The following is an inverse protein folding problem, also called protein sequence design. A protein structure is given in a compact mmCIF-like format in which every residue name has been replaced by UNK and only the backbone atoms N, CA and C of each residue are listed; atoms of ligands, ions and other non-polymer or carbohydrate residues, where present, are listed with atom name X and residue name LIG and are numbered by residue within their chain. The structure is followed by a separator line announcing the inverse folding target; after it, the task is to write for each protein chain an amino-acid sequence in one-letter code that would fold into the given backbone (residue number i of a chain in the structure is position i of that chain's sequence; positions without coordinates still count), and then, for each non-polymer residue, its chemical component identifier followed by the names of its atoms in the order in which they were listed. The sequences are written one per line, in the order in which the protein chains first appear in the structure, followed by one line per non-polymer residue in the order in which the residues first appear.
data_IF_777422067077
#
_entry.id   IF_777422067077
#
_cell.length_a   1.000
_cell.length_b   1.000
_cell.length_c   1.000
_cell.angle_alpha   90.00
_cell.angle_beta   90.00
_cell.angle_gamma   90.00
#
_symmetry.space_group_name_H-M   'P 1'
#
loop_
_entity.id
_entity.type
_entity.pdbx_description
1 polymer ?
#
# COMPACT_ATOMS: atom_id res chain seq x y z
N UNK A 1 1.37 11.48 -18.38
CA UNK A 1 2.21 10.69 -17.85
C UNK A 1 1.79 9.27 -18.22
N UNK A 2 3.08 8.30 -18.44
CA UNK A 2 2.56 6.81 -18.68
C UNK A 2 2.76 5.90 -17.80
N UNK A 3 1.26 5.43 -18.20
CA UNK A 3 1.21 4.10 -16.97
C UNK A 3 1.84 2.81 -17.01
N UNK A 4 3.06 2.94 -15.95
CA UNK A 4 3.85 1.92 -15.68
C UNK A 4 3.23 0.50 -15.26
N UNK A 5 1.78 0.40 -14.17
CA UNK A 5 1.54 -0.58 -13.79
C UNK A 5 1.09 -1.61 -14.65
N UNK A 6 0.85 -1.54 -16.04
CA UNK A 6 0.12 -3.24 -16.08
C UNK A 6 1.44 -2.99 -17.68
N UNK A 7 1.89 -4.49 -17.48
CA UNK A 7 3.16 -4.89 -18.48
C UNK A 7 2.40 -5.40 -19.62
N UNK A 8 3.52 -5.59 -20.90
CA UNK A 8 2.87 -5.80 -22.00
C UNK A 8 2.09 -7.30 -21.81
N UNK A 9 1.41 -7.36 -22.69
CA UNK A 9 0.64 -8.71 -22.57
C UNK A 9 0.03 -9.11 -21.24
N UNK A 10 -0.76 -7.94 -20.42
CA UNK A 10 -1.09 -8.40 -18.98
C UNK A 10 -2.05 -9.67 -19.07
N UNK A 11 -1.61 -10.36 -18.30
CA UNK A 11 -2.66 -11.60 -17.58
C UNK A 11 -3.24 -11.80 -16.29
N UNK A 12 -3.86 -11.66 -15.45
CA UNK A 12 -3.98 -11.86 -14.21
C UNK A 12 -3.66 -11.10 -13.09
N UNK A 13 -3.91 -11.16 -12.39
CA UNK A 13 -3.55 -10.17 -11.15
C UNK A 13 -2.98 -10.99 -9.99
N UNK A 14 -1.83 -10.22 -9.06
CA UNK A 14 -1.80 -10.91 -7.76
C UNK A 14 -1.98 -9.47 -7.13
N UNK A 15 -2.50 -9.93 -5.84
CA UNK A 15 -2.91 -9.03 -4.48
C UNK A 15 -2.19 -9.58 -3.15
N UNK A 16 -1.28 -8.69 -3.12
CA UNK A 16 -0.73 -8.61 -1.50
C UNK A 16 -1.85 -8.07 -0.33
N UNK A 17 -1.63 -8.77 0.39
CA UNK A 17 -2.78 -8.02 1.63
C UNK A 17 -2.12 -9.12 3.28
N UNK A 18 -2.65 -8.16 4.32
CA UNK A 18 -2.47 -8.67 5.20
C UNK A 18 -3.70 -9.29 6.16
N UNK A 19 -3.74 -10.16 7.41
CA UNK A 19 -4.86 -10.67 8.04
C UNK A 19 -4.98 -10.29 9.40
N UNK A 20 -6.27 -9.68 9.87
CA UNK A 20 -6.33 -8.64 11.44
C UNK A 20 -6.52 -10.40 12.18
N UNK A 21 -6.13 -10.86 12.98
CA UNK A 21 -6.70 -11.99 13.98
C UNK A 21 -5.92 -11.59 15.11
N UNK A 22 -7.28 -11.26 16.17
CA UNK A 22 -6.49 -10.88 17.63
C UNK A 22 -6.40 -12.06 18.33
N UNK A 23 -6.81 -13.21 17.75
CA UNK A 23 -6.34 -14.36 18.66
C UNK A 23 -4.71 -15.09 18.17
N UNK A 24 -4.25 -14.77 17.30
CA UNK A 24 -3.01 -15.40 16.41
C UNK A 24 -2.18 -14.33 16.21
N UNK A 25 -0.55 -14.77 15.26
CA UNK A 25 0.02 -13.47 14.91
C UNK A 25 -0.70 -13.70 13.63
N UNK A 26 -0.97 -13.30 12.68
CA UNK A 26 -1.86 -13.21 11.83
C UNK A 26 -1.10 -12.23 11.00
N UNK A 27 -0.64 -10.63 11.69
CA UNK A 27 -0.09 -9.79 11.03
C UNK A 27 1.49 -10.23 10.22
N UNK A 28 0.83 -10.79 8.43
CA UNK A 28 2.46 -11.28 7.92
C UNK A 28 1.76 -11.03 6.46
N UNK A 29 2.98 -11.36 5.45
CA UNK A 29 1.58 -11.22 4.45
C UNK A 29 1.73 -12.27 4.07
N UNK A 30 0.02 -11.76 3.16
CA UNK A 30 -0.67 -13.26 2.38
C UNK A 30 -0.55 -12.44 0.59
N UNK A 31 -0.50 -13.57 -0.21
CA UNK A 31 -0.82 -13.33 -1.28
C UNK A 31 -2.33 -14.08 -1.66
N UNK A 32 -2.99 -13.47 -2.97
CA UNK A 32 -3.91 -14.02 -3.29
C UNK A 32 -3.76 -14.00 -4.72
N UNK A 33 -3.96 -15.18 -6.08
CA UNK A 33 -4.30 -14.48 -7.73
C UNK A 33 -5.66 -14.74 -7.89
N UNK A 34 -5.57 -14.01 -8.75
CA UNK A 34 -6.74 -13.74 -9.63
C UNK A 34 -7.20 -15.09 -10.66
N UNK A 35 -8.29 -15.77 -10.41
CA UNK A 35 -8.84 -16.59 -11.33
C UNK A 35 -9.04 -16.15 -12.76
N UNK A 36 -7.59 -16.61 -13.61
CA UNK A 36 -7.21 -15.93 -14.73
C UNK A 36 -7.11 -14.40 -14.76
N UNK A 37 -8.03 -13.58 -15.82
CA UNK A 37 -7.69 -12.25 -15.72
C UNK A 37 -9.24 -11.49 -15.56
N UNK A 38 -9.77 -12.25 -14.04
CA UNK A 38 -10.71 -11.51 -13.68
C UNK A 38 -10.27 -11.37 -12.32
N UNK A 39 -10.31 -9.37 -12.57
CA UNK A 39 -9.92 -9.04 -10.96
C UNK A 39 -11.17 -9.23 -9.51
N UNK A 40 -12.13 -9.82 -10.27
CA UNK A 40 -13.17 -10.04 -9.21
C UNK A 40 -13.26 -11.31 -8.55
N UNK A 41 -12.47 -12.21 -8.66
CA UNK A 41 -12.43 -13.46 -8.15
C UNK A 41 -11.08 -14.12 -7.90
N UNK A 42 -10.83 -14.02 -6.26
CA UNK A 42 -9.40 -14.27 -5.86
C UNK A 42 -8.97 -15.94 -5.30
N UNK A 43 -8.07 -16.40 -5.48
CA UNK A 43 -7.68 -17.80 -4.72
C UNK A 43 -6.69 -17.28 -4.23
N UNK A 44 -6.29 -17.54 -2.87
CA UNK A 44 -5.82 -17.50 -1.86
C UNK A 44 -4.32 -18.69 -2.52
N UNK A 45 -3.02 -17.75 -2.16
CA UNK A 45 -1.73 -18.80 -2.38
C UNK A 45 -1.77 -19.77 -0.91
N UNK A 46 -0.67 -20.67 -0.63
CA UNK A 46 -0.17 -20.85 -0.15
C UNK A 46 -1.47 -21.68 0.91
N UNK A 47 -2.54 -22.05 0.13
CA UNK A 47 -3.66 -22.64 1.30
C UNK A 47 -3.99 -21.67 2.01
N UNK A 48 -4.00 -20.36 2.23
CA UNK A 48 -4.40 -19.16 3.00
C UNK A 48 -3.20 -19.25 3.97
N UNK A 49 -2.63 -19.54 3.90
CA UNK A 49 -1.18 -19.29 4.64
C UNK A 49 0.09 -17.95 5.06
N UNK A 50 0.28 -17.75 5.42
CA UNK A 50 1.36 -16.41 5.35
C UNK A 50 2.11 -16.62 4.34
N UNK A 51 3.07 -16.19 3.80
CA UNK A 51 4.09 -16.42 2.55
C UNK A 51 5.63 -15.68 3.04
N UNK A 52 5.49 -14.25 3.48
CA UNK A 52 6.64 -13.85 4.55
C UNK A 52 5.98 -13.06 5.38
N UNK A 53 7.02 -12.97 6.34
CA UNK A 53 7.37 -13.14 8.11
C UNK A 53 8.71 -11.70 8.24
N UNK A 54 8.31 -10.77 9.15
CA UNK A 54 8.85 -10.17 9.57
C UNK A 54 9.72 -10.39 11.07
N UNK A 55 11.24 -10.41 11.31
CA UNK A 55 12.09 -10.43 12.58
C UNK A 55 12.16 -9.12 12.65
N UNK A 56 12.16 -8.16 12.61
CA UNK A 56 12.10 -6.66 12.65
C UNK A 56 10.92 -5.98 13.52
N UNK A 57 11.59 -5.06 14.40
CA UNK A 57 10.68 -3.89 15.03
C UNK A 57 9.69 -5.05 15.76
N UNK A 58 8.51 -4.50 15.61
CA UNK A 58 7.41 -5.22 16.46
C UNK A 58 6.78 -7.05 15.93
N UNK A 59 7.35 -7.10 14.76
CA UNK A 59 7.58 -8.84 14.33
C UNK A 59 6.30 -8.92 13.48
N UNK A 60 5.35 -7.98 13.64
CA UNK A 60 3.77 -7.39 12.31
C UNK A 60 4.27 -7.08 11.50
N UNK A 61 3.52 -7.26 10.37
CA UNK A 61 3.60 -6.60 9.09
C UNK A 61 2.18 -6.30 8.72
N UNK A 62 1.92 -5.36 8.08
CA UNK A 62 0.83 -4.44 8.07
C UNK A 62 0.72 -3.35 6.36
N UNK A 63 -0.59 -3.26 5.85
CA UNK A 63 -0.55 -2.61 4.62
C UNK A 63 0.44 -2.66 3.39
N UNK A 64 0.53 -3.74 2.92
CA UNK A 64 1.46 -4.55 2.40
C UNK A 64 1.04 -3.53 0.55
N UNK A 65 2.41 -3.28 -0.08
CA UNK A 65 2.28 -2.45 -1.73
C UNK A 65 2.80 -3.71 -2.16
N UNK A 66 2.55 -3.89 -3.62
CA UNK A 66 3.67 -4.75 -4.98
C UNK A 66 4.12 -3.47 -5.71
N UNK A 67 5.01 -3.23 -5.82
CA UNK A 67 5.41 -2.33 -7.09
C UNK A 67 6.45 -2.92 -8.14
N UNK A 68 6.62 -2.74 -9.46
CA UNK A 68 7.60 -3.37 -9.97
C UNK A 68 8.36 -2.29 -10.83
N UNK A 69 9.56 -2.45 -11.18
CA UNK A 69 10.44 -1.43 -11.29
C UNK A 69 10.44 -1.65 -13.09
N UNK A 70 9.98 -1.25 -13.97
CA UNK A 70 9.50 -1.48 -15.26
C UNK A 70 10.85 -1.43 -15.70
N UNK A 71 12.50 -0.59 -15.76
CA UNK A 71 13.13 -0.70 -16.47
C UNK A 71 14.30 -2.01 -16.17
N UNK A 72 14.08 -2.82 -14.57
CA UNK A 72 14.64 -4.35 -14.52
C UNK A 72 13.53 -5.15 -14.32
N UNK A 73 12.25 -4.68 -14.52
CA UNK A 73 11.50 -5.93 -14.01
C UNK A 73 11.09 -6.36 -12.43
N UNK A 74 12.10 -6.20 -11.75
CA UNK A 74 11.95 -6.92 -10.39
C UNK A 74 10.75 -6.33 -9.67
N UNK A 75 9.97 -6.92 -8.25
CA UNK A 75 8.90 -6.41 -8.01
C UNK A 75 9.60 -6.63 -6.56
N UNK A 76 9.36 -5.25 -6.01
CA UNK A 76 9.25 -5.26 -4.36
C UNK A 76 7.73 -5.19 -3.84
N UNK A 77 7.68 -5.82 -2.26
CA UNK A 77 6.77 -5.71 -1.73
C UNK A 77 7.53 -4.61 -0.43
N UNK A 78 6.15 -3.37 -0.24
CA UNK A 78 6.91 -2.35 1.21
C UNK A 78 5.49 -3.14 1.89
N UNK A 79 5.91 -2.76 2.98
CA UNK A 79 5.01 -2.98 4.32
C UNK A 79 4.92 -2.25 5.52
N UNK A 80 4.35 -2.00 6.16
CA UNK A 80 4.49 -1.58 7.70
C UNK A 80 4.92 -2.19 9.02
N UNK A 81 5.51 -1.69 9.43
CA UNK A 81 6.31 -2.59 10.90
C UNK A 81 5.61 -2.39 11.89
N UNK A 82 4.54 -3.13 12.25
CA UNK A 82 3.62 -3.16 13.12
C UNK A 82 3.06 -4.17 13.73
N UNK A 83 2.53 -4.64 14.78
CA UNK A 83 1.82 -5.64 15.96
C UNK A 83 0.51 -5.19 16.30
N UNK A 84 -0.48 -5.00 16.06
CA UNK A 84 -1.43 -4.27 16.90
C UNK A 84 -2.06 -5.31 18.14
N UNK A 85 -1.94 -6.53 17.45
CA UNK A 85 -2.67 -7.56 18.82
C UNK A 85 -1.55 -8.13 19.32
N UNK A 86 -0.03 -7.95 19.83
CA UNK A 86 0.43 -8.49 20.85
C UNK A 86 -0.71 -8.51 22.31
N UNK A 87 -0.73 -7.13 22.44
CA UNK A 87 -1.71 -6.67 23.65
C UNK A 87 -3.19 -7.55 23.68
N UNK A 88 -3.36 -7.87 22.57
CA UNK A 88 -4.76 -8.71 22.70
C UNK A 88 -6.00 -7.56 22.55
N UNK A 89 -5.47 -6.25 22.60
CA UNK A 89 -6.71 -4.90 21.99
C UNK A 89 -6.68 -4.54 20.68
N UNK A 90 -5.88 -4.92 19.94
CA UNK A 90 -5.81 -4.30 18.70
C UNK A 90 -5.94 -2.41 18.68
N UNK A 91 -6.37 -1.91 17.89
CA UNK A 91 -6.80 -0.48 18.00
C UNK A 91 -8.20 -0.05 18.52
N UNK A 92 -8.79 -0.94 19.64
CA UNK A 92 -9.55 -0.30 20.68
C UNK A 92 -9.39 0.64 21.96
N UNK A 93 -9.88 1.16 22.60
CA UNK A 93 -9.85 1.80 23.47
C UNK A 93 -8.85 0.99 24.58
N UNK A 94 -7.89 1.49 25.38
CA UNK A 94 -6.71 0.63 26.17
C UNK A 94 -5.47 -0.34 25.24
N UNK A 95 -5.83 0.39 23.73
CA UNK A 95 -4.76 -0.03 23.27
C UNK A 95 -3.43 0.67 23.26
N UNK A 96 -2.19 0.15 22.94
CA UNK A 96 -1.34 0.76 22.45
C UNK A 96 -0.80 2.13 21.60
N UNK A 97 -2.38 2.61 21.21
CA UNK A 97 -2.29 3.65 19.45
C UNK A 97 -1.31 4.46 19.91
N UNK A 98 -1.71 5.27 21.23
CA UNK A 98 -0.46 6.45 21.45
C UNK A 98 0.52 5.98 20.97
N UNK A 99 1.02 4.93 21.39
CA UNK A 99 2.71 4.58 21.61
C UNK A 99 3.08 4.51 20.01
N UNK A 100 2.03 3.52 19.47
CA UNK A 100 2.54 2.91 18.01
C UNK A 100 2.28 4.38 16.48
N UNK A 101 1.56 5.30 17.22
CA UNK A 101 1.37 6.81 16.56
C UNK A 101 2.33 7.97 16.85
N UNK A 102 2.68 7.64 17.94
CA UNK A 102 3.81 9.09 18.31
C UNK A 102 5.01 8.04 18.59
N UNK A 103 5.51 7.15 18.60
CA UNK A 103 6.70 6.47 19.06
C UNK A 103 6.94 5.26 18.29
N UNK A 104 6.31 4.95 16.88
CA UNK A 104 5.68 3.85 16.06
C UNK A 104 7.00 3.59 15.27
N UNK A 105 7.55 2.46 14.80
CA UNK A 105 8.67 2.56 13.65
C UNK A 105 8.29 3.21 12.90
N UNK A 106 9.77 4.12 11.95
CA UNK A 106 9.92 4.73 10.94
C UNK A 106 10.35 3.90 10.12
N UNK A 107 10.28 2.80 10.46
CA UNK A 107 11.28 1.66 8.98
C UNK A 107 10.10 1.14 8.28
N UNK A 108 10.30 0.89 7.07
CA UNK A 108 9.43 0.37 6.35
C UNK A 108 10.33 -1.28 6.07
N UNK A 109 9.38 -2.42 5.94
CA UNK A 109 9.60 -3.59 5.62
C UNK A 109 9.63 -4.58 4.61
N UNK A 110 11.23 -4.31 3.68
CA UNK A 110 11.46 -4.01 2.01
C UNK A 110 11.58 -6.01 1.96
N UNK A 111 10.75 -6.57 0.70
CA UNK A 111 10.87 -7.57 -0.17
C UNK A 111 11.05 -7.56 -1.27
N UNK A 112 12.09 -8.36 -2.14
CA UNK A 112 12.19 -7.81 -3.43
C UNK A 112 12.18 -9.24 -4.68
N UNK A 113 11.70 -9.76 -5.51
CA UNK A 113 11.55 -10.87 -6.24
C UNK A 113 12.07 -10.45 -7.67
N UNK A 114 12.35 -11.56 -8.24
CA UNK A 114 12.95 -11.23 -9.47
C UNK A 114 11.35 -12.18 -10.80
N UNK A 115 10.88 -13.12 -9.58
CA UNK A 115 10.36 -14.23 -10.14
C UNK A 115 8.85 -14.12 -9.76
N UNK A 116 8.30 -13.60 -8.69
CA UNK A 116 7.41 -13.40 -7.59
C UNK A 116 6.83 -15.07 -7.07
N UNK A 117 7.77 -15.57 -7.12
CA UNK A 117 8.00 -16.87 -6.15
C UNK A 117 8.99 -17.16 -5.30
N UNK A 118 10.45 -16.16 -5.37
CA UNK A 118 11.35 -16.87 -4.27
C UNK A 118 11.83 -14.82 -4.12
N UNK A 119 11.26 -15.10 -2.62
CA UNK A 119 11.34 -13.53 -2.25
C UNK A 119 12.62 -13.41 -1.28
N UNK A 120 13.25 -12.39 -1.36
CA UNK A 120 14.77 -11.72 -0.76
C UNK A 120 14.09 -11.73 0.74
N UNK A 121 15.39 -12.24 1.86
CA UNK A 121 15.37 -11.77 3.25
C UNK A 121 14.59 -10.41 2.95
N UNK A 122 13.59 -10.10 4.19
CA UNK A 122 13.40 -9.45 4.84
C UNK A 122 14.77 -7.88 4.76
N UNK A 123 14.28 -6.71 4.30
CA UNK A 123 15.10 -5.34 4.93
C UNK A 123 14.37 -4.43 5.22
N UNK A 124 15.10 -3.75 6.29
CA UNK A 124 14.42 -2.32 6.46
C UNK A 124 14.87 -0.74 5.59
N UNK A 125 13.49 -0.31 5.44
CA UNK A 125 14.01 1.10 5.18
C UNK A 125 13.53 2.33 5.74
N UNK A 126 14.25 3.30 6.26
CA UNK A 126 14.20 4.02 7.23
C UNK A 126 13.36 5.22 6.76
N UNK A 127 12.40 5.51 6.82
CA UNK A 127 11.80 6.76 5.52
C UNK A 127 12.13 7.85 6.69
N UNK A 128 12.81 8.19 7.86
CA UNK A 128 12.79 9.46 8.48
C UNK A 128 14.28 9.67 7.98
N UNK A 129 15.16 8.77 7.59
CA UNK A 129 16.48 9.53 7.14
C UNK A 129 16.51 10.86 6.22
N UNK A 130 17.56 11.84 6.27
CA UNK A 130 17.30 13.30 5.50
C UNK A 130 18.78 12.91 4.96
N UNK A 131 19.29 13.87 4.18
CA UNK A 131 20.68 13.52 3.26
C UNK A 131 21.85 14.11 4.11
N UNK A 132 21.61 15.21 5.13
CA UNK A 132 22.06 15.57 5.82
C UNK A 132 22.72 14.28 7.12
N UNK A 133 22.65 13.47 7.13
CA UNK A 133 22.56 12.05 7.91
C UNK A 133 21.90 12.74 9.44
N UNK A 134 20.48 13.33 8.94
CA UNK A 134 19.67 13.67 10.44
C UNK A 134 18.27 12.60 10.14
N UNK A 135 17.50 13.03 11.19
CA UNK A 135 15.97 11.95 11.11
C UNK A 135 14.97 13.13 11.00
N UNK A 136 13.67 12.97 10.08
CA UNK A 136 12.76 13.62 10.24
C UNK A 136 11.91 13.32 11.58
N UNK A 137 11.45 14.00 12.57
CA UNK A 137 10.62 13.47 13.99
C UNK A 137 9.66 12.97 13.15
N UNK A 138 9.16 11.80 13.13
CA UNK A 138 8.02 11.06 12.56
C UNK A 138 7.83 10.28 13.66
N UNK A 139 5.90 10.49 13.95
CA UNK A 139 5.78 9.18 14.83
C UNK A 139 6.05 7.85 14.56
N UNK A 140 5.92 7.41 13.17
CA UNK A 140 5.45 6.12 12.45
C UNK A 140 5.51 6.22 10.83
N UNK A 141 5.30 4.89 10.70
CA UNK A 141 6.00 4.76 8.75
C UNK A 141 4.59 4.04 8.51
N UNK A 142 3.42 4.36 7.95
CA UNK A 142 2.20 3.37 7.63
C UNK A 142 1.89 3.40 6.47
N UNK A 143 1.15 2.54 6.22
CA UNK A 143 0.94 2.10 4.75
C UNK A 143 1.47 2.90 3.43
N UNK A 144 2.44 2.60 2.91
CA UNK A 144 3.31 2.55 1.80
C UNK A 144 2.85 1.93 0.83
N UNK A 145 2.56 2.92 0.07
CA UNK A 145 2.80 3.15 -1.41
C UNK A 145 3.56 3.72 -2.73
N UNK A 146 4.45 3.42 -3.61
CA UNK A 146 5.26 4.02 -4.71
C UNK A 146 4.63 3.68 -6.21
N UNK A 147 5.02 5.34 -7.00
CA UNK A 147 4.60 4.96 -8.08
C UNK A 147 6.14 5.61 -8.81
N UNK A 148 6.14 4.68 -10.05
CA UNK A 148 7.06 5.05 -10.54
C UNK A 148 7.38 6.30 -11.31
N UNK A 149 8.71 7.15 -11.59
CA UNK A 149 8.62 8.03 -12.24
C UNK A 149 9.92 8.12 -13.34
N UNK A 150 10.01 7.60 -14.43
CA UNK A 150 10.86 7.51 -15.34
C UNK A 150 11.79 8.52 -15.20
N UNK A 151 11.75 9.97 -15.23
CA UNK A 151 12.36 10.74 -14.94
C UNK A 151 12.67 11.67 -14.58
N UNK A 152 12.78 11.42 -13.09
CA UNK A 152 12.88 11.88 -11.99
C UNK A 152 14.30 12.36 -11.58
N UNK A 153 15.34 12.16 -11.77
CA UNK A 153 16.80 12.26 -12.05
C UNK A 153 16.99 13.18 -13.21
N UNK A 154 18.28 13.57 -13.25
CA UNK A 154 19.25 14.27 -14.40
C UNK A 154 19.52 13.02 -15.41
N UNK A 155 19.31 13.57 -16.60
CA UNK A 155 20.08 13.05 -17.74
C UNK A 155 21.37 12.59 -16.94
N UNK A 156 22.03 11.36 -17.19
CA UNK A 156 23.48 11.05 -17.49
C UNK A 156 24.00 10.71 -15.53
N UNK A 157 22.71 10.66 -15.43
CA UNK A 157 23.02 10.01 -13.08
C UNK A 157 23.17 8.69 -14.00
N UNK A 158 24.18 7.82 -13.13
CA UNK A 158 24.69 6.64 -13.44
C UNK A 158 23.02 5.53 -12.36
N UNK A 159 23.11 4.53 -12.94
CA UNK A 159 21.46 3.74 -12.49
C UNK A 159 20.25 4.13 -13.34
N UNK A 160 20.49 5.32 -13.97
CA UNK A 160 19.23 5.69 -14.58
C UNK A 160 18.69 6.50 -14.36
N UNK A 161 17.12 7.42 -14.95
CA UNK A 161 16.48 8.38 -14.73
C UNK A 161 15.58 8.08 -13.20
N UNK A 162 15.52 7.11 -14.07
CA UNK A 162 13.59 6.63 -13.04
C UNK A 162 14.13 6.59 -11.60
N UNK A 163 13.01 6.82 -10.88
CA UNK A 163 13.10 6.81 -9.21
C UNK A 163 11.89 5.89 -9.27
N UNK A 164 11.63 5.83 -8.02
CA UNK A 164 10.02 5.25 -6.93
C UNK A 164 10.39 6.38 -6.57
N UNK A 165 8.54 7.24 -6.49
CA UNK A 165 8.35 8.43 -5.44
C UNK A 165 7.27 7.15 -4.50
N UNK A 166 7.77 7.30 -3.27
CA UNK A 166 7.04 6.37 -2.02
C UNK A 166 6.62 7.44 -1.10
N UNK A 167 5.41 7.07 -0.78
CA UNK A 167 4.36 7.75 0.28
C UNK A 167 4.18 6.97 1.28
N UNK A 168 3.58 7.29 2.46
CA UNK A 168 3.56 7.15 3.53
C UNK A 168 2.66 7.88 4.22
N UNK A 169 1.98 7.16 5.33
CA UNK A 169 1.19 8.04 6.47
C UNK A 169 2.05 8.40 7.68
N UNK A 170 2.36 9.45 8.55
CA UNK A 170 3.29 9.32 9.92
C UNK A 170 2.52 11.25 10.61
N UNK A 171 2.48 10.65 11.68
CA UNK A 171 2.65 12.07 12.27
C UNK A 171 4.28 12.64 12.41
N UNK A 172 4.04 14.06 12.13
CA UNK A 172 5.11 14.65 11.83
C UNK A 172 5.37 16.11 13.00
N UNK A 173 6.16 15.85 13.58
CA UNK A 173 6.83 16.93 15.01
C UNK A 173 7.84 17.60 14.36
N UNK A 174 7.59 18.60 14.95
CA UNK A 174 8.71 19.88 14.79
C UNK A 174 10.10 19.31 15.27
N UNK A 175 11.19 19.60 14.62
CA UNK A 175 12.73 19.29 15.05
C UNK A 175 13.12 19.97 16.55
N UNK A 176 12.51 20.22 17.18
CA UNK A 176 12.65 20.76 18.67
C UNK A 176 11.86 20.19 19.22
N UNK A 177 10.54 19.66 18.82
CA UNK A 177 10.02 18.09 19.66
C UNK A 177 10.41 16.75 19.63
N UNK A 178 11.65 16.47 19.86
CA UNK A 178 12.12 15.35 19.63
C UNK A 178 11.70 14.53 20.41
N UNK A 179 10.60 14.81 21.37
CA UNK A 179 10.05 13.91 22.55
C UNK A 179 8.61 13.49 22.41
N UNK A 180 8.16 13.95 21.08
CA UNK A 180 6.52 13.84 20.66
C UNK A 180 5.54 13.89 20.97
N UNK A 181 5.24 15.42 22.19
CA UNK A 181 4.88 15.93 23.12
C UNK A 181 3.97 16.44 22.74
N UNK A 182 3.62 17.66 21.41
CA UNK A 182 2.41 18.27 21.15
C UNK A 182 1.79 17.60 20.70
N UNK A 183 0.46 17.40 21.52
CA UNK A 183 -0.92 17.09 20.71
C UNK A 183 -1.46 17.28 19.86
N UNK A 184 -1.06 18.50 19.35
CA UNK A 184 -1.83 18.93 18.35
C UNK A 184 -1.71 18.49 16.79
N UNK A 185 -0.45 17.25 16.55
CA UNK A 185 0.10 16.34 15.81
C UNK A 185 -1.31 15.98 15.02
N UNK A 186 -1.10 15.68 13.87
CA UNK A 186 -2.20 14.84 13.06
C UNK A 186 -1.60 13.89 11.94
N UNK A 187 -2.02 12.74 11.65
CA UNK A 187 -1.44 12.10 10.23
C UNK A 187 -1.49 12.39 9.20
N UNK A 188 -0.61 13.21 8.16
CA UNK A 188 -0.33 13.49 6.89
C UNK A 188 0.14 12.29 6.57
N UNK A 189 0.26 12.35 4.94
CA UNK A 189 1.31 11.73 3.96
C UNK A 189 2.11 12.20 3.42
N UNK A 190 3.21 11.62 3.97
CA UNK A 190 4.48 12.37 3.59
C UNK A 190 5.15 11.21 2.15
N UNK A 191 6.32 12.09 2.05
CA UNK A 191 7.12 11.02 0.67
C UNK A 191 8.53 11.15 0.32
N UNK A 192 9.21 10.75 -0.03
CA UNK A 192 10.34 10.12 -0.65
C UNK A 192 10.98 9.99 -1.93
N UNK A 193 12.05 9.78 -2.37
CA UNK A 193 11.94 8.67 -3.90
C UNK A 193 13.49 8.00 -3.54
N UNK A 194 13.09 7.16 -4.61
CA UNK A 194 14.31 5.66 -3.87
C UNK A 194 14.31 5.02 -5.33
N UNK A 195 15.45 4.65 -5.62
CA UNK A 195 16.41 3.82 -7.19
C UNK A 195 15.78 2.50 -6.95
N UNK A 196 15.74 1.87 -5.75
CA UNK A 196 15.47 0.29 -5.49
C UNK A 196 15.25 -0.06 -3.59
N UNK A 197 14.72 1.22 -3.11
CA UNK A 197 13.96 1.32 -2.04
C UNK A 197 15.56 0.66 -0.36
N UNK A 198 16.63 0.78 -0.93
CA UNK A 198 17.88 0.83 -0.26
C UNK A 198 17.94 2.01 0.60
N UNK A 199 18.18 1.92 1.83
CA UNK A 199 18.42 2.84 2.52
C UNK A 199 19.38 3.82 1.70
N UNK A 200 20.85 3.27 0.82
CA UNK A 200 21.64 4.09 0.18
C UNK A 200 21.37 4.71 -1.08
N UNK A 201 19.77 4.91 -1.58
CA UNK A 201 19.40 5.34 -2.90
C UNK A 201 18.06 6.30 -2.44
N UNK A 202 17.75 6.21 -0.79
CA UNK A 202 16.32 6.99 -0.49
C UNK A 202 16.47 8.41 -0.50
N UNK A 203 16.04 9.23 -0.45
CA UNK A 203 15.92 10.83 -0.71
C UNK A 203 14.42 10.99 -0.08
N UNK A 204 14.32 11.72 1.17
CA UNK A 204 13.65 12.15 2.15
C UNK A 204 12.96 13.40 1.26
N UNK A 205 11.90 13.29 1.06
CA UNK A 205 10.92 14.56 0.15
C UNK A 205 9.96 15.48 0.76
N UNK A 206 9.41 15.12 2.07
CA UNK A 206 8.43 15.77 3.34
C UNK A 206 7.25 15.85 2.60
N UNK A 207 5.94 16.43 3.10
CA UNK A 207 5.02 16.81 3.36
C UNK A 207 4.50 16.70 1.64
N UNK A 208 3.77 15.57 1.53
CA UNK A 208 2.91 15.25 0.04
C UNK A 208 1.59 15.76 0.16
N UNK A 209 0.55 15.23 1.43
CA UNK A 209 -0.76 15.82 1.37
C UNK A 209 -0.72 15.91 2.96
N UNK A 210 -1.10 17.34 3.05
CA UNK A 210 -1.37 18.08 4.29
C UNK A 210 -3.15 18.92 3.98
N UNK A 211 -4.09 18.18 4.77
CA UNK A 211 -5.42 18.69 4.61
C UNK A 211 -5.56 19.71 5.76
N UNK A 212 -4.96 19.80 7.00
CA UNK A 212 -5.53 20.58 8.10
C UNK A 212 -5.98 19.94 8.87
N UNK A 213 -6.38 18.28 8.75
CA UNK A 213 -6.60 17.47 9.54
C UNK A 213 -6.17 15.98 9.19
N UNK A 214 -6.59 14.69 10.05
CA UNK A 214 -5.70 13.42 9.86
C UNK A 214 -5.71 12.99 8.60
N UNK A 215 -5.14 12.18 7.87
CA UNK A 215 -5.39 11.54 6.54
C UNK A 215 -4.06 10.53 6.48
N UNK A 216 -4.93 9.41 5.97
CA UNK A 216 -3.73 7.72 5.81
C UNK A 216 -4.17 7.13 4.18
N UNK A 217 -3.79 6.57 4.51
CA UNK A 217 -3.86 5.09 3.25
C UNK A 217 -4.76 5.69 2.02
N UNK A 218 -3.46 6.19 1.55
CA UNK A 218 -3.30 6.78 -0.06
C UNK A 218 -2.86 5.48 -0.93
N UNK A 219 -3.77 5.52 -1.82
CA UNK A 219 -3.47 4.59 -3.06
C UNK A 219 -3.16 5.83 -4.39
N UNK A 220 -2.45 5.25 -5.71
CA UNK A 220 -2.16 6.20 -6.73
C UNK A 220 -2.37 5.36 -7.78
N UNK A 221 -2.82 6.05 -9.55
CA UNK A 221 -2.96 5.26 -10.96
C UNK A 221 -2.92 6.15 -11.72
N UNK A 222 -1.45 6.08 -12.49
CA UNK A 222 -1.47 6.72 -13.67
C UNK A 222 -2.60 6.33 -14.59
N UNK A 223 -3.24 7.27 -15.35
CA UNK A 223 -3.84 6.79 -16.39
C UNK A 223 -4.19 8.11 -17.34
N UNK A 224 -4.71 7.61 -18.83
CA UNK A 224 -5.11 8.94 -19.51
C UNK A 224 -4.48 9.98 -19.67
N UNK A 225 -2.94 9.51 -19.21
CA UNK A 225 -3.05 11.21 -19.18
C UNK A 225 -2.66 11.92 -17.59
N UNK A 226 -3.10 11.38 -16.55
CA UNK A 226 -3.42 12.22 -15.99
C UNK A 226 -3.16 11.44 -14.26
N UNK A 227 -3.23 11.67 -13.21
CA UNK A 227 -2.71 10.64 -12.04
C UNK A 227 -3.85 10.82 -10.67
N UNK A 228 -4.36 9.95 -10.61
CA UNK A 228 -5.69 9.55 -9.51
C UNK A 228 -4.86 9.46 -8.25
N UNK A 229 -5.60 9.88 -7.40
CA UNK A 229 -5.33 9.38 -5.77
C UNK A 229 -6.54 9.19 -5.15
N UNK A 230 -6.64 7.88 -4.49
CA UNK A 230 -7.46 7.74 -3.22
C UNK A 230 -7.30 7.63 -2.11
N UNK A 231 -7.77 8.86 -1.20
CA UNK A 231 -6.72 8.96 0.11
C UNK A 231 -7.99 9.09 0.99
N UNK A 232 -7.60 8.36 2.53
CA UNK A 232 -8.71 7.90 3.24
C UNK A 232 -8.51 9.19 4.50
N UNK A 233 -9.60 10.12 4.52
CA UNK A 233 -9.69 11.32 5.28
C UNK A 233 -10.29 10.60 6.36
N UNK A 234 -10.13 11.06 7.48
CA UNK A 234 -10.49 10.60 8.99
C UNK A 234 -11.62 11.01 9.35
N UNK A 235 -12.82 11.89 8.31
CA UNK A 235 -14.00 12.51 9.38
C UNK A 235 -15.02 12.49 7.96
N UNK A 236 -16.11 13.43 8.19
CA UNK A 236 -17.27 12.59 7.63
C UNK A 236 -17.17 12.39 5.98
N UNK A 237 -15.67 13.20 5.30
CA UNK A 237 -15.81 12.76 3.95
C UNK A 237 -15.22 11.22 3.24
N UNK A 238 -14.57 10.28 4.24
CA UNK A 238 -14.53 8.67 4.12
C UNK A 238 -13.30 8.91 3.12
N UNK A 239 -12.76 8.03 1.87
CA UNK A 239 -12.53 7.98 1.19
C UNK A 239 -12.26 8.87 -0.15
N UNK A 240 -11.50 9.91 -0.16
CA UNK A 240 -11.69 10.85 -1.57
C UNK A 240 -10.77 10.38 -2.83
N UNK A 241 -11.27 10.76 -4.08
CA UNK A 241 -10.97 10.11 -5.26
C UNK A 241 -10.30 11.75 -5.71
N UNK A 242 -9.01 11.97 -6.33
CA UNK A 242 -8.79 13.21 -6.33
C UNK A 242 -7.88 12.81 -7.77
N UNK A 243 -8.02 14.11 -8.82
CA UNK A 243 -6.95 13.85 -9.90
C UNK A 243 -5.89 15.29 -10.09
N UNK A 244 -5.27 14.71 -11.07
CA UNK A 244 -4.31 15.66 -11.40
C UNK A 244 -3.63 15.48 -12.61
N UNK A 245 -3.54 16.54 -13.66
CA UNK A 245 -2.63 16.90 -14.66
C UNK A 245 -1.00 17.01 -14.30
N UNK A 246 -0.35 17.34 -13.38
CA UNK A 246 0.56 17.44 -12.82
C UNK A 246 2.09 16.45 -13.30
N UNK A 247 2.88 16.65 -14.01
CA UNK A 247 3.71 15.24 -14.23
C UNK A 247 4.76 15.45 -12.87
N UNK A 248 4.81 16.40 -11.88
CA UNK A 248 5.15 16.38 -10.55
C UNK A 248 4.51 16.34 -9.68
N UNK A 249 3.50 15.78 -9.98
CA UNK A 249 2.01 15.73 -8.81
C UNK A 249 2.63 15.28 -7.17
N UNK A 250 3.87 14.97 -6.98
CA UNK A 250 4.13 15.00 -5.73
C UNK A 250 4.76 15.92 -4.89
N UNK A 251 4.75 16.68 -5.88
CA UNK A 251 5.95 18.14 -5.11
C UNK A 251 4.47 19.23 -4.64
N UNK A 252 5.02 20.00 -3.78
CA UNK A 252 3.51 20.67 -2.95
C UNK A 252 2.65 21.88 -4.26
N UNK A 253 3.42 22.20 -5.61
CA UNK A 253 2.69 22.93 -6.36
C UNK A 253 2.08 22.05 -6.95
N UNK A 254 2.06 20.82 -6.57
CA UNK A 254 1.00 19.99 -7.33
C UNK A 254 -0.83 20.38 -7.15
N UNK A 255 -2.12 21.04 -8.49
CA UNK A 255 -2.79 20.80 -7.95
C UNK A 255 -3.61 19.78 -8.15
N UNK A 256 -4.46 19.42 -7.12
CA UNK A 256 -5.18 18.36 -7.47
C UNK A 256 -6.81 19.10 -7.43
N UNK A 257 -7.82 17.82 -8.24
CA UNK A 257 -9.22 18.28 -8.48
C UNK A 257 -10.06 16.92 -7.77
N UNK A 258 -11.05 17.16 -6.56
CA UNK A 258 -11.84 16.42 -6.35
C UNK A 258 -12.64 15.79 -6.87
N UNK A 259 -13.49 14.82 -7.15
CA UNK A 259 -13.70 13.71 -8.15
C UNK A 259 -14.87 13.21 -7.41
N UNK A 260 -14.55 12.54 -6.39
CA UNK A 260 -15.54 12.38 -5.67
C UNK A 260 -15.14 12.19 -3.89
N UNK A 261 -16.12 12.14 -2.55
CA UNK A 261 -15.76 11.67 -1.71
C UNK A 261 -16.72 10.82 -1.26
N UNK A 262 -16.88 10.37 0.48
CA UNK A 262 -17.44 9.49 1.15
C UNK A 262 -17.14 7.78 -0.12
N UNK A 263 -16.63 7.21 -0.47
CA UNK A 263 -16.37 6.28 -1.47
C UNK A 263 -16.31 5.26 -0.66
N UNK A 264 -17.09 4.17 -0.91
CA UNK A 264 -17.71 3.01 -0.03
C UNK A 264 -18.15 3.15 1.22
N UNK A 265 -18.81 4.30 1.59
CA UNK A 265 -19.95 4.63 2.81
C UNK A 265 -20.81 3.62 2.96
N UNK A 266 -21.48 2.73 2.21
CA UNK A 266 -22.90 2.15 1.85
C UNK A 266 -22.14 0.36 2.02
N UNK A 267 -20.82 0.38 2.53
CA UNK A 267 -20.74 -1.10 2.65
C UNK A 267 -20.64 -0.96 4.25
N UNK A 268 -20.35 -0.02 5.06
CA UNK A 268 -20.79 0.03 6.08
C UNK A 268 -22.72 -0.12 6.51
N UNK A 269 -22.30 -0.76 7.82
CA UNK A 269 -23.48 -1.16 8.54
C UNK A 269 -24.65 0.48 8.80
N UNK A 270 -23.59 1.14 9.45
CA UNK A 270 -24.33 2.52 9.29
C UNK A 270 -24.47 3.92 7.88
N UNK A 271 -23.89 3.43 7.09
CA UNK A 271 -23.23 4.45 6.06
C UNK A 271 -22.28 5.47 6.31
N UNK A 272 -21.70 4.99 7.34
CA UNK A 272 -20.48 6.34 7.88
C UNK A 272 -19.30 5.87 6.65
N UNK A 273 -19.13 7.01 6.49
CA UNK A 273 -17.60 6.85 5.46
C UNK A 273 -16.46 6.80 6.35
N UNK A 274 -16.57 7.35 7.33
CA UNK A 274 -15.31 6.72 8.26
C UNK A 274 -14.89 4.89 8.83
N UNK A 275 -15.96 4.45 8.48
CA UNK A 275 -16.06 2.69 8.28
C UNK A 275 -15.33 2.07 7.66
N UNK A 276 -14.59 2.70 6.41
CA UNK A 276 -13.75 2.10 5.40
C UNK A 276 -12.60 2.98 4.91
N UNK A 277 -11.54 1.97 5.08
CA UNK A 277 -9.90 2.40 4.84
C UNK A 277 -9.88 2.20 3.78
N UNK A 278 -8.11 1.70 3.84
CA UNK A 278 -6.76 1.21 3.19
C UNK A 278 -7.47 0.84 1.47
N UNK A 279 -7.85 1.88 0.34
CA UNK A 279 -8.42 1.70 -0.65
C UNK A 279 -6.54 1.45 -1.57
N UNK A 280 -7.60 0.17 -2.32
CA UNK A 280 -6.22 -0.29 -3.53
C UNK A 280 -7.18 0.01 -4.64
N UNK A 281 -6.15 1.20 -5.49
CA UNK A 281 -6.52 1.45 -6.75
C UNK A 281 -5.81 0.53 -7.75
N UNK A 282 -6.84 -0.02 -9.02
CA UNK A 282 -6.03 -0.65 -10.07
C UNK A 282 -6.82 -1.08 -11.35
N UNK A 283 -6.75 -1.24 -12.72
CA UNK A 283 -7.22 -1.19 -14.05
C UNK A 283 -7.22 -2.59 -14.10
N UNK A 284 -8.57 -2.40 -14.88
CA UNK A 284 -8.82 -3.64 -15.95
C UNK A 284 -7.79 -3.71 -16.93
N UNK A 285 -7.81 -5.00 -17.58
CA UNK A 285 -6.22 -5.16 -18.60
C UNK A 285 -7.47 -5.44 -19.63
N UNK A 286 -8.52 -5.42 -20.10
CA UNK A 286 -9.25 -6.24 -20.96
C UNK A 286 -10.69 -4.71 -21.57
N UNK A 287 -11.13 -3.99 -20.58
CA UNK A 287 -11.87 -2.86 -20.85
C UNK A 287 -11.40 -1.83 -20.08
N UNK A 288 -12.42 -0.96 -19.93
CA UNK A 288 -11.58 0.36 -19.54
C UNK A 288 -12.05 0.81 -17.98
N UNK A 289 -12.22 -0.52 -17.21
CA UNK A 289 -12.44 -0.76 -16.14
C UNK A 289 -11.69 -0.11 -15.54
N UNK A 290 -11.85 0.57 -14.18
CA UNK A 290 -11.13 0.36 -13.06
C UNK A 290 -11.81 0.21 -11.87
N UNK A 291 -11.33 -0.67 -11.23
CA UNK A 291 -11.37 -1.05 -9.54
C UNK A 291 -10.82 -0.37 -8.63
N UNK A 292 -11.45 -0.13 -7.07
CA UNK A 292 -11.15 0.56 -5.97
C UNK A 292 -11.97 -0.11 -5.37
N UNK A 293 -10.93 -1.41 -4.53
CA UNK A 293 -10.81 -1.86 -3.04
C UNK A 293 -10.85 -1.11 -1.82
N UNK A 294 -12.04 -1.02 -1.17
CA UNK A 294 -12.05 -0.27 0.18
C UNK A 294 -12.47 -1.29 1.33
N UNK A 295 -11.25 -1.66 2.29
CA UNK A 295 -11.44 -2.09 3.59
C UNK A 295 -12.33 -1.80 4.60
N UNK A 296 -13.34 -2.77 4.52
CA UNK A 296 -14.57 -2.31 5.68
C UNK A 296 -14.14 -2.99 7.03
N UNK A 297 -14.13 -1.83 7.88
CA UNK A 297 -13.07 -2.11 9.20
C UNK A 297 -14.54 -2.14 10.46
N UNK A 298 -14.21 -3.12 11.07
CA UNK A 298 -13.35 -3.57 11.78
C UNK A 298 -12.81 -4.76 11.05
N UNK A 299 -13.97 -5.25 10.61
CA UNK A 299 -14.01 -6.75 10.33
C UNK A 299 -14.30 -7.59 9.24
N UNK A 300 -14.68 -6.81 8.21
CA UNK A 300 -15.50 -7.57 6.86
C UNK A 300 -14.47 -7.39 5.83
N UNK A 301 -13.19 -6.35 5.77
CA UNK A 301 -12.52 -6.72 4.42
C UNK A 301 -12.68 -5.66 3.37
N UNK A 302 -11.89 -6.35 2.32
CA UNK A 302 -12.11 -5.22 1.10
C UNK A 302 -13.66 -5.55 0.67
N UNK A 303 -14.39 -4.66 0.22
CA UNK A 303 -15.35 -4.66 -0.65
C UNK A 303 -14.93 -4.14 -2.45
N UNK A 304 -15.53 -4.06 -2.99
CA UNK A 304 -15.30 -3.98 -4.44
C UNK A 304 -15.97 -2.38 -4.88
N UNK A 305 -15.63 -1.55 -5.38
CA UNK A 305 -16.36 -0.42 -6.14
C UNK A 305 -15.66 -0.36 -7.59
N UNK A 306 -16.38 -0.29 -8.69
CA UNK A 306 -15.84 -0.12 -10.04
C UNK A 306 -16.48 1.21 -10.47
N UNK A 307 -15.72 1.71 -11.56
CA UNK A 307 -15.76 2.47 -12.78
C UNK A 307 -15.89 2.67 -14.05
N UNK A 308 -16.65 2.54 -15.55
CA UNK A 308 -15.51 3.18 -16.64
C UNK A 308 -14.83 4.45 -17.12
N UNK A 309 -15.09 5.11 -15.76
CA UNK A 309 -14.57 6.78 -16.40
C UNK A 309 -14.57 7.40 -14.94
N UNK A 310 -12.85 6.70 -14.49
CA UNK A 310 -12.73 7.49 -13.32
C UNK A 310 -12.54 9.07 -13.19
N UNK A 311 -12.80 9.99 -14.15
CA UNK A 311 -13.33 11.18 -14.26
C UNK A 311 -14.43 11.65 -13.69
N UNK A 312 -15.35 10.78 -13.21
CA UNK A 312 -16.79 10.72 -12.51
C UNK A 312 -17.02 9.53 -12.00
N UNK A 313 -16.10 9.19 -10.95
CA UNK A 313 -16.04 8.14 -9.76
C UNK A 313 -16.13 7.22 -9.88
N UNK A 314 -16.51 6.38 -9.04
CA UNK A 314 -16.65 5.00 -8.90
C UNK A 314 -18.30 4.51 -8.20
N UNK A 315 -18.67 3.91 -8.60
CA UNK A 315 -20.38 2.93 -8.03
C UNK A 315 -19.67 1.52 -7.31
N UNK A 316 -20.92 1.27 -6.85
CA UNK A 316 -20.59 -0.46 -6.15
C UNK A 316 -20.78 -0.99 -6.93
N UNK A 317 -19.65 -2.28 -6.94
CA UNK A 317 -19.39 -3.42 -8.12
C UNK A 317 -20.32 -4.46 -7.08
N UNK A 318 -21.74 -4.40 -7.82
CA UNK A 318 -23.20 -5.33 -7.65
C UNK A 318 -23.02 -6.65 -8.33
N UNK A 319 -21.50 -7.36 -7.93
CA UNK A 319 -21.84 -9.07 -8.82
C UNK A 319 -21.97 -10.07 -7.78
N UNK A 320 -22.63 -10.98 -8.17
CA UNK A 320 -23.31 -12.30 -7.98
C UNK A 320 -21.76 -13.14 -7.47
N UNK A 321 -20.90 -12.97 -8.75
CA UNK A 321 -19.66 -13.60 -8.95
C UNK A 321 -18.29 -13.03 -8.12
N UNK A 322 -18.59 -12.14 -7.15
CA UNK A 322 -16.84 -11.14 -6.76
C UNK A 322 -17.02 -12.29 -5.34
N UNK A 323 -15.44 -12.74 -5.37
CA UNK A 323 -15.00 -13.59 -4.21
C UNK A 323 -13.86 -13.39 -3.88
N UNK A 324 -13.86 -13.38 -2.49
CA UNK A 324 -12.39 -12.91 -2.02
C UNK A 324 -12.38 -13.39 -0.72
N UNK A 325 -11.58 -13.55 -0.15
CA UNK A 325 -11.17 -14.98 1.05
C UNK A 325 -11.54 -13.65 2.46
N UNK A 326 -12.64 -13.89 3.12
CA UNK A 326 -12.37 -13.04 4.30
C UNK A 326 -11.53 -12.42 4.97
N UNK A 327 -11.68 -11.20 5.38
CA UNK A 327 -10.93 -10.71 6.18
C UNK A 327 -8.79 -10.55 5.42
N UNK A 328 -9.45 -10.24 4.14
CA UNK A 328 -8.57 -9.92 3.22
C UNK A 328 -8.46 -8.15 3.38
N UNK A 329 -7.61 -7.88 4.02
CA UNK A 329 -7.42 -6.49 4.64
C UNK A 329 -6.34 -5.49 3.68
N UNK A 330 -6.47 -4.24 4.26
CA UNK A 330 -5.49 -3.37 3.25
C UNK A 330 -4.29 -3.64 2.66
N UNK A 331 -4.21 -3.40 1.10
CA UNK A 331 -2.85 -4.49 0.64
C UNK A 331 -2.73 -3.80 -0.79
N UNK A 332 -2.33 -4.49 -1.54
CA UNK A 332 -2.03 -3.44 -3.40
C UNK A 332 -2.28 -4.63 -4.55
N UNK A 333 -2.58 -4.49 -5.54
CA UNK A 333 -2.48 -5.28 -6.61
C UNK A 333 -1.76 -5.03 -8.19
N UNK A 334 -0.99 -5.85 -8.07
CA UNK A 334 0.27 -5.74 -9.19
C UNK A 334 -0.24 -6.73 -10.02
N UNK A 335 -0.39 -5.89 -11.22
CA UNK A 335 -0.90 -6.54 -13.36
C UNK A 335 0.27 -7.47 -13.52
N UNK A 336 0.07 -8.68 -13.75
CA UNK A 336 0.68 -10.12 -13.95
C UNK A 336 0.83 -9.93 -15.64
N UNK A 337 2.09 -10.27 -15.96
CA UNK A 337 2.23 -11.05 -17.53
C UNK A 337 1.47 -12.70 -17.60
N UNK A 338 1.27 -12.97 -18.10
CA UNK A 338 0.90 -14.96 -18.51
C UNK A 338 1.84 -15.00 -18.10
N UNK A 339 3.39 -15.59 -18.23
CA UNK A 339 4.17 -15.86 -17.80
C UNK A 339 4.78 -16.08 -16.30
N UNK A 340 4.00 -14.82 -15.63
CA UNK A 340 4.17 -14.91 -14.60
C UNK A 340 3.04 -15.40 -13.20
N UNK A 341 1.95 -15.17 -13.99
CA UNK A 341 0.66 -15.85 -13.97
C UNK A 341 0.89 -17.47 -13.48
N UNK A 342 1.22 -17.89 -14.51
CA UNK A 342 1.21 -19.25 -14.82
C UNK A 342 2.24 -19.65 -13.59
N UNK A 343 3.90 -19.27 -13.67
CA UNK A 343 4.94 -19.39 -12.87
C UNK A 343 4.13 -19.55 -11.11
N UNK A 344 3.64 -18.31 -10.56
CA UNK A 344 3.01 -18.29 -9.23
C UNK A 344 2.00 -19.43 -9.15
N UNK A 345 1.00 -19.59 -10.15
CA UNK A 345 0.00 -20.39 -9.97
C UNK A 345 0.80 -22.33 -10.01
N UNK A 346 1.94 -22.54 -10.92
CA UNK A 346 2.98 -24.01 -10.70
C UNK A 346 3.16 -24.03 -9.34
N UNK A 347 3.94 -22.82 -8.64
CA UNK A 347 4.58 -23.00 -7.59
C UNK A 347 3.91 -22.97 -6.54
N UNK A 348 2.78 -22.52 -6.37
CA UNK A 348 1.36 -22.49 -5.60
C UNK A 348 1.15 -23.77 -5.20
N UNK A 349 0.78 -24.69 -6.81
CA UNK A 349 0.27 -26.03 -7.01
C UNK A 349 1.68 -26.99 -6.32
N UNK A 350 2.63 -26.80 -6.76
CA UNK A 350 4.09 -27.68 -6.29
C UNK A 350 4.43 -27.15 -4.73
N UNK A 351 3.61 -26.14 -3.77
CA UNK A 351 3.71 -26.15 -2.30
C UNK A 351 5.09 -25.48 -2.10
N UNK A 352 5.48 -24.47 -3.31
CA UNK A 352 6.57 -23.98 -2.97
C UNK A 352 6.28 -22.60 -2.04
N UNK A 353 5.40 -22.50 -1.28
CA UNK A 353 5.34 -21.30 -0.03
C UNK A 353 5.34 -21.90 1.16
N UNK A 354 5.82 -23.27 0.93
CA UNK A 354 5.67 -23.61 2.73
C UNK A 354 6.96 -23.29 3.16
N UNK A 355 6.57 -22.53 4.28
CA UNK A 355 7.17 -21.94 5.90
C UNK A 355 8.57 -21.98 5.82
N UNK A 356 9.55 -20.93 5.48
CA UNK A 356 10.67 -21.11 6.22
C UNK A 356 10.25 -21.37 8.02
N UNK A 357 11.23 -22.47 8.06
CA UNK A 357 11.10 -23.07 9.92
C UNK A 357 11.72 -21.55 10.72
N UNK A 358 12.42 -20.73 10.42
CA UNK A 358 13.13 -19.71 10.71
C UNK A 358 12.56 -19.30 11.95
N UNK A 359 11.34 -18.42 12.48
CA UNK A 359 10.99 -18.14 12.98
C UNK A 359 10.01 -18.46 13.98
N UNK A 360 9.57 -19.76 14.27
CA UNK A 360 8.75 -20.77 14.93
C UNK A 360 9.89 -20.58 16.28
N UNK A 361 10.86 -20.43 16.25
CA UNK A 361 12.09 -20.61 17.99
C UNK A 361 12.29 -18.83 18.21
N UNK A 362 11.81 -18.29 18.82
CA UNK A 362 12.34 -17.40 19.48
C UNK A 362 11.43 -16.73 20.43
#
# INVERSE_FOLDING_TARGET
MTDYSIPAAPYGYLLVHFIEDPKSYAERIYLDLSDGDNPEHWNPLNHGKPVLTSPFGTKGVRDPYLVRNPETGRVYILATDLQVFTSGHGSESGSGWYEWSHHGSTNLIIWESDDLVHWSEPRTLDVSRKADGTHAELGMAWAPEALWVPDYYPQGREGGRGAFVLYWSSKLFADDDPRHENPDVYDRVLWGATADFTNDTYEYGGVFIDEGYPTIDTTMLARGGRVYRATKHQNERGIVLESTDGDRWWEPQAQWSVIQDAIGADWTENGDPRGVEGPALFASHSNDEVYLYVDVIPSIGYRPMVTTDIDHGFEYLKSDEFDMAPHTKHGGVLSLTRAEYERVLEADRAGAYIEDKQVLQA
#
